data_IF_714753505576
#
_entry.id   IF_714753505576
#
_cell.length_a   1.000
_cell.length_b   1.000
_cell.length_c   1.000
_cell.angle_alpha   90.00
_cell.angle_beta   90.00
_cell.angle_gamma   90.00
#
_symmetry.space_group_name_H-M   'P 1'
#
loop_
_entity.id
_entity.type
_entity.pdbx_description
1 polymer ?
#
# COMPACT_ATOMS: atom_id res chain seq x y z
N UNK A 1 -14.64 73.27 15.29
CA UNK A 1 -15.32 73.30 14.30
C UNK A 1 -16.87 72.82 14.07
N UNK A 2 -17.58 73.01 14.34
CA UNK A 2 -18.80 72.02 14.46
C UNK A 2 -19.43 72.31 12.89
N UNK A 3 -19.91 70.87 12.46
CA UNK A 3 -20.41 70.89 11.17
C UNK A 3 -21.39 69.16 11.33
N UNK A 4 -22.76 69.89 11.36
CA UNK A 4 -24.04 69.57 11.36
C UNK A 4 -24.72 68.02 10.29
N UNK A 5 -25.02 67.17 10.75
CA UNK A 5 -26.26 66.61 10.21
C UNK A 5 -26.10 66.46 9.23
N UNK A 6 -25.99 65.35 8.55
CA UNK A 6 -27.07 64.40 7.22
C UNK A 6 -27.44 63.41 7.72
N UNK A 7 -28.22 62.62 8.10
CA UNK A 7 -28.95 61.28 8.29
C UNK A 7 -29.37 60.58 6.69
N UNK A 8 -29.01 59.86 6.43
CA UNK A 8 -29.43 59.68 5.14
C UNK A 8 -29.87 57.98 5.32
N UNK A 9 -30.47 57.44 5.71
CA UNK A 9 -31.21 55.67 6.14
C UNK A 9 -31.65 55.16 4.61
N UNK A 10 -30.21 53.94 4.28
CA UNK A 10 -31.48 53.20 3.05
C UNK A 10 -31.44 51.80 4.26
N UNK A 11 -32.91 51.53 3.64
CA UNK A 11 -33.37 50.04 4.04
C UNK A 11 -32.63 49.24 3.35
N UNK A 12 -32.34 48.31 4.44
CA UNK A 12 -31.85 47.23 3.88
C UNK A 12 -32.58 45.95 3.43
N UNK A 13 -32.83 45.43 2.40
CA UNK A 13 -33.43 44.14 2.07
C UNK A 13 -32.84 43.15 2.60
N UNK A 14 -33.45 42.29 3.36
CA UNK A 14 -33.17 41.05 3.58
C UNK A 14 -32.57 40.10 2.65
N UNK A 15 -30.93 39.87 2.48
CA UNK A 15 -30.28 38.86 1.28
C UNK A 15 -30.57 37.90 2.28
N UNK A 16 -31.50 37.05 2.22
CA UNK A 16 -31.14 35.57 2.64
C UNK A 16 -29.99 34.56 2.03
N UNK A 17 -28.84 34.66 2.69
CA UNK A 17 -27.81 33.92 2.33
C UNK A 17 -28.41 32.21 2.56
N UNK A 18 -28.41 32.21 1.66
CA UNK A 18 -28.87 30.15 2.03
C UNK A 18 -27.30 29.51 1.88
N UNK A 19 -26.98 29.16 3.43
CA UNK A 19 -25.44 28.59 3.56
C UNK A 19 -25.95 27.07 3.17
N UNK A 20 -25.39 26.82 1.49
CA UNK A 20 -25.67 25.42 1.27
C UNK A 20 -24.53 24.86 1.51
N UNK A 21 -25.00 23.50 2.51
CA UNK A 21 -24.33 22.74 3.24
C UNK A 21 -23.71 21.56 2.16
N UNK A 22 -22.39 21.59 2.15
CA UNK A 22 -21.61 21.01 1.24
C UNK A 22 -21.77 19.51 1.72
N UNK A 23 -22.62 18.62 1.45
CA UNK A 23 -23.19 17.27 1.71
C UNK A 23 -22.12 16.54 1.08
N UNK A 24 -20.83 16.32 1.46
CA UNK A 24 -19.58 15.77 1.37
C UNK A 24 -20.29 14.28 0.92
N UNK A 25 -20.26 13.93 -0.20
CA UNK A 25 -20.77 12.42 -1.11
C UNK A 25 -19.18 12.11 -0.61
N UNK A 26 -19.31 11.76 0.79
CA UNK A 26 -18.31 10.39 0.92
C UNK A 26 -18.78 9.56 0.27
N UNK A 27 -19.23 8.66 -0.35
CA UNK A 27 -18.69 7.02 -0.64
C UNK A 27 -17.70 6.63 -0.35
N UNK A 28 -17.35 6.16 1.01
CA UNK A 28 -16.74 5.23 1.57
C UNK A 28 -17.37 4.23 0.39
N UNK A 29 -16.75 3.76 -0.26
CA UNK A 29 -16.89 2.66 -1.48
C UNK A 29 -16.32 1.79 0.07
N UNK A 30 -16.98 0.72 0.36
CA UNK A 30 -17.06 -0.20 1.20
C UNK A 30 -16.39 -1.43 0.17
N UNK A 31 -15.46 -1.38 -0.63
CA UNK A 31 -14.65 -2.65 -1.15
C UNK A 31 -15.05 -3.73 -0.57
N UNK A 32 -16.10 -4.96 -0.80
CA UNK A 32 -16.39 -6.01 -0.74
C UNK A 32 -14.65 -6.43 -0.85
N UNK A 33 -13.95 -6.82 -0.10
CA UNK A 33 -12.76 -7.79 0.27
C UNK A 33 -13.34 -8.97 -1.12
N UNK A 34 -12.31 -8.84 -2.00
CA UNK A 34 -12.58 -10.15 -3.19
C UNK A 34 -12.11 -11.24 -2.43
N UNK A 35 -12.36 -12.58 -2.85
CA UNK A 35 -11.70 -13.78 -1.95
C UNK A 35 -10.59 -14.25 -3.02
N UNK A 36 -10.53 -13.73 -3.95
CA UNK A 36 -9.22 -13.77 -4.98
C UNK A 36 -8.56 -12.62 -5.78
N UNK A 37 -7.74 -12.12 -6.06
CA UNK A 37 -7.10 -11.16 -6.78
C UNK A 37 -6.32 -11.48 -7.93
N UNK A 38 -6.95 -11.16 -9.58
CA UNK A 38 -6.43 -11.52 -10.60
C UNK A 38 -5.13 -10.37 -11.01
N UNK A 39 -4.17 -10.72 -11.78
CA UNK A 39 -2.83 -10.45 -12.21
C UNK A 39 -2.35 -10.68 -13.19
N UNK A 40 -1.69 -9.71 -14.64
CA UNK A 40 -1.74 -10.01 -15.73
C UNK A 40 -0.25 -9.96 -15.53
N UNK A 41 0.42 -10.76 -15.56
CA UNK A 41 2.05 -10.98 -15.83
C UNK A 41 2.51 -11.67 -17.30
N UNK A 42 3.81 -11.03 -17.51
CA UNK A 42 4.05 -11.71 -19.40
C UNK A 42 3.24 -11.51 -20.15
N UNK A 43 1.53 -11.11 -20.04
CA UNK A 43 0.43 -11.65 -20.79
C UNK A 43 -0.31 -12.41 -20.74
N UNK A 44 0.08 -13.34 -19.72
CA UNK A 44 -1.19 -14.42 -19.08
C UNK A 44 -1.63 -13.50 -17.44
N UNK A 45 -2.97 -14.12 -17.46
CA UNK A 45 -3.49 -13.56 -16.04
C UNK A 45 -3.69 -14.91 -15.14
N UNK A 46 -3.25 -14.69 -14.09
CA UNK A 46 -3.28 -15.66 -12.75
C UNK A 46 -4.30 -14.87 -11.33
N UNK A 47 -4.94 -15.84 -11.20
CA UNK A 47 -5.98 -15.45 -10.10
C UNK A 47 -5.23 -16.46 -8.99
N UNK A 48 -4.95 -15.40 -8.32
CA UNK A 48 -4.67 -16.15 -6.58
C UNK A 48 -5.84 -15.71 -5.38
N UNK A 49 -6.01 -16.82 -4.70
CA UNK A 49 -7.02 -16.85 -3.35
C UNK A 49 -6.39 -16.03 -2.97
N UNK A 50 -7.02 -15.56 -1.68
CA UNK A 50 -7.17 -14.83 -0.80
C UNK A 50 -6.88 -14.82 0.93
N UNK A 51 -6.79 -14.85 2.14
CA UNK A 51 -5.27 -14.48 2.37
C UNK A 51 -3.98 -14.86 1.44
N UNK A 52 -3.27 -14.39 0.91
CA UNK A 52 -2.31 -15.24 0.93
C UNK A 52 -1.10 -15.89 2.33
N UNK A 53 -1.11 -16.80 2.14
CA UNK A 53 -0.31 -17.74 3.11
C UNK A 53 0.80 -17.76 3.15
N UNK A 54 1.71 -18.01 2.13
CA UNK A 54 2.90 -18.14 1.90
C UNK A 54 3.43 -17.60 0.26
N UNK A 55 4.58 -17.03 1.06
CA UNK A 55 5.32 -16.10 0.15
C UNK A 55 6.72 -16.85 -0.15
N UNK A 56 7.43 -17.19 -1.40
CA UNK A 56 9.02 -17.65 -1.57
C UNK A 56 8.99 -15.88 -2.53
N UNK A 57 9.69 -15.55 -2.19
CA UNK A 57 10.58 -14.22 -3.01
C UNK A 57 11.86 -14.40 -3.38
N UNK A 58 11.93 -14.33 -4.63
CA UNK A 58 13.71 -14.49 -5.34
C UNK A 58 13.94 -12.69 -5.50
N UNK A 59 15.21 -12.57 -5.53
CA UNK A 59 16.05 -11.05 -5.55
C UNK A 59 15.45 -10.59 -4.88
N UNK A 60 16.87 -9.51 -4.42
CA UNK A 60 16.34 -7.93 -3.50
C UNK A 60 15.25 -7.35 -3.95
N UNK A 61 15.36 -7.04 -4.88
CA UNK A 61 14.07 -6.38 -5.63
C UNK A 61 12.37 -6.92 -5.46
N UNK A 62 12.28 -7.74 -5.49
CA UNK A 62 11.08 -8.99 -4.77
C UNK A 62 11.17 -8.67 -3.40
N UNK A 63 11.88 -9.42 -2.98
CA UNK A 63 11.93 -9.18 -1.17
C UNK A 63 11.71 -7.91 -0.56
N UNK A 64 12.54 -6.55 -0.95
CA UNK A 64 12.08 -5.34 -0.52
C UNK A 64 10.27 -5.06 -0.73
N UNK A 65 10.14 -5.17 -1.81
CA UNK A 65 8.56 -5.41 -2.20
C UNK A 65 7.58 -5.84 -1.60
N UNK A 66 7.91 -6.88 -1.27
CA UNK A 66 7.34 -8.06 -0.03
C UNK A 66 7.18 -7.40 1.30
N UNK A 67 8.53 -6.60 1.49
CA UNK A 67 8.52 -6.01 3.13
C UNK A 67 7.97 -4.95 3.29
N UNK A 68 8.31 -4.24 2.33
CA UNK A 68 7.55 -3.13 2.20
C UNK A 68 5.67 -2.62 1.67
N UNK A 69 5.16 -3.94 1.28
CA UNK A 69 3.72 -4.34 1.43
C UNK A 69 3.90 -5.03 2.99
N UNK A 70 4.68 -4.90 3.98
CA UNK A 70 4.16 -5.91 5.49
C UNK A 70 4.10 -7.51 5.13
N UNK A 71 4.32 -7.81 4.40
CA UNK A 71 4.71 -9.41 4.00
C UNK A 71 5.22 -10.41 4.40
N UNK A 72 6.08 -9.73 5.50
CA UNK A 72 7.52 -10.13 5.84
C UNK A 72 6.96 -12.20 6.96
N UNK A 73 5.15 -11.51 7.57
CA UNK A 73 4.95 -13.13 8.20
C UNK A 73 4.45 -14.15 7.36
N UNK A 74 4.49 -13.79 6.15
CA UNK A 74 4.14 -14.57 4.77
C UNK A 74 5.36 -15.22 4.24
N UNK A 75 6.08 -14.78 4.02
CA UNK A 75 7.46 -14.79 3.91
C UNK A 75 8.03 -16.35 4.17
N UNK A 76 7.54 -17.49 3.46
CA UNK A 76 8.52 -18.50 4.29
C UNK A 76 9.53 -19.02 3.68
N UNK A 77 10.43 -18.28 2.70
CA UNK A 77 11.95 -18.86 1.72
C UNK A 77 12.02 -17.40 1.22
N UNK A 78 13.51 -17.21 1.24
CA UNK A 78 13.49 -16.24 -0.18
C UNK A 78 15.10 -17.03 -0.92
N UNK A 79 15.26 -16.34 -1.88
CA UNK A 79 16.44 -16.70 -2.84
C UNK A 79 17.47 -15.32 -3.19
N UNK A 80 18.65 -15.28 -3.09
CA UNK A 80 19.39 -14.43 -3.87
C UNK A 80 19.24 -13.24 -2.70
N UNK A 81 19.27 -13.21 -1.56
CA UNK A 81 19.33 -11.99 -0.54
C UNK A 81 20.38 -11.74 -0.57
N UNK A 82 21.58 -12.33 -0.32
CA UNK A 82 23.04 -12.11 -0.21
C UNK A 82 23.47 -10.99 -0.98
N UNK A 83 22.81 -10.72 -2.25
CA UNK A 83 23.24 -9.71 -3.02
C UNK A 83 22.67 -8.22 -2.76
N UNK A 84 22.31 -8.17 -1.75
CA UNK A 84 21.36 -7.23 -1.47
C UNK A 84 20.86 -6.57 0.06
N UNK A 85 21.49 -7.86 0.61
CA UNK A 85 21.20 -7.91 2.28
C UNK A 85 22.01 -6.78 3.17
N UNK A 86 22.70 -6.06 2.90
CA UNK A 86 22.98 -4.90 3.46
C UNK A 86 22.37 -3.51 3.45
N UNK A 87 22.13 -3.39 1.73
CA UNK A 87 20.67 -2.51 1.77
C UNK A 87 19.17 -2.81 2.17
N UNK A 88 18.50 -3.93 2.44
CA UNK A 88 17.36 -4.54 2.86
C UNK A 88 18.00 -4.26 4.33
N UNK A 89 18.83 -5.07 5.41
CA UNK A 89 19.27 -4.67 6.34
C UNK A 89 19.19 -3.12 6.69
N UNK A 90 19.17 -2.10 5.63
CA UNK A 90 19.87 -1.12 6.13
C UNK A 90 18.05 -0.13 6.96
N UNK A 91 17.03 -0.87 5.80
CA UNK A 91 15.96 0.12 5.24
C UNK A 91 14.84 -0.63 6.65
N UNK A 92 15.03 -2.07 6.36
CA UNK A 92 14.01 -3.25 7.26
C UNK A 92 14.73 -3.83 8.29
N UNK A 93 15.74 -3.08 9.13
CA UNK A 93 16.32 -3.67 10.37
C UNK A 93 16.42 -4.94 10.40
N UNK A 94 17.07 -5.26 11.42
CA UNK A 94 17.56 -7.14 11.88
C UNK A 94 16.58 -7.70 11.19
N UNK A 95 15.30 -7.84 11.11
CA UNK A 95 14.36 -8.58 10.34
C UNK A 95 14.93 -9.16 9.48
N UNK A 96 15.38 -8.98 8.50
CA UNK A 96 16.28 -9.44 7.18
C UNK A 96 16.83 -10.67 7.56
N UNK A 97 17.74 -10.22 9.05
CA UNK A 97 18.61 -11.58 9.32
C UNK A 97 17.74 -12.57 9.29
N UNK A 98 16.76 -12.63 9.40
CA UNK A 98 15.35 -13.58 10.37
C UNK A 98 14.53 -14.16 8.94
N UNK A 99 15.06 -14.15 7.78
CA UNK A 99 14.57 -14.54 6.28
C UNK A 99 15.20 -16.13 5.87
N UNK A 100 14.46 -16.74 5.38
CA UNK A 100 15.34 -18.35 5.10
C UNK A 100 15.86 -18.14 4.21
N UNK A 101 17.07 -17.82 3.61
CA UNK A 101 17.83 -17.50 2.53
C UNK A 101 17.93 -19.25 1.82
N UNK A 102 17.04 -19.98 1.16
CA UNK A 102 17.01 -21.35 0.85
C UNK A 102 18.41 -21.39 -0.36
N UNK A 103 18.68 -20.46 -0.96
CA UNK A 103 19.61 -20.26 -2.04
C UNK A 103 20.59 -18.71 -2.45
N UNK A 104 22.08 -18.96 -2.11
CA UNK A 104 22.16 -17.49 -2.56
C UNK A 104 22.71 -16.88 -3.75
N UNK A 105 22.09 -17.35 -4.61
CA UNK A 105 21.32 -17.13 -6.29
C UNK A 105 20.09 -17.54 -6.77
N UNK A 106 20.22 -17.06 -8.07
CA UNK A 106 18.40 -17.43 -8.74
C UNK A 106 18.17 -18.59 -8.13
N UNK A 107 17.35 -19.26 -7.94
CA UNK A 107 16.77 -20.39 -7.03
C UNK A 107 16.75 -21.56 -8.89
N UNK A 108 17.15 -22.55 -8.08
CA UNK A 108 16.47 -23.92 -8.77
C UNK A 108 15.15 -24.13 -8.45
N UNK A 109 14.32 -25.06 -9.39
CA UNK A 109 12.95 -25.74 -8.91
C UNK A 109 13.15 -26.52 -7.85
N UNK A 110 14.34 -27.05 -7.47
CA UNK A 110 14.56 -27.90 -6.37
C UNK A 110 14.34 -26.90 -4.75
N UNK A 111 15.06 -26.21 -5.36
CA UNK A 111 15.22 -24.56 -3.87
C UNK A 111 13.07 -24.43 -3.97
N UNK A 112 13.02 -24.09 -5.21
CA UNK A 112 11.50 -23.68 -5.06
C UNK A 112 10.67 -24.29 -4.40
N UNK A 113 10.16 -25.77 -4.84
CA UNK A 113 9.56 -26.73 -4.17
C UNK A 113 10.08 -27.11 -3.12
N UNK A 114 11.02 -27.07 -2.33
CA UNK A 114 12.00 -27.56 -1.30
C UNK A 114 11.73 -26.51 -0.03
N UNK A 115 11.79 -25.03 -0.75
CA UNK A 115 11.32 -24.05 0.44
C UNK A 115 10.13 -23.70 0.66
N UNK A 116 9.41 -24.21 0.07
CA UNK A 116 8.11 -24.44 0.19
C UNK A 116 7.32 -25.63 1.10
N UNK A 117 8.04 -25.97 2.34
CA UNK A 117 7.69 -26.73 2.91
C UNK A 117 7.58 -26.17 4.27
#
# INVERSE_FOLDING_TARGET
MNRTITRVAPTLAPVTVLLGVAAGCGTESDATASDTVTVTNCGAEVTFDQPLDRLFANDGGMIAIALAAGARDKMVAVSALARDKDVLRLEYGPQVDTLDEVATEPPTLENIVGGQT
#
